data_IF_799856404465
#
_entry.id   IF_799856404465
#
_cell.length_a   1.000
_cell.length_b   1.000
_cell.length_c   1.000
_cell.angle_alpha   90.00
_cell.angle_beta   90.00
_cell.angle_gamma   90.00
#
_symmetry.space_group_name_H-M   'P 1'
#
loop_
_entity.id
_entity.type
_entity.pdbx_description
1 polymer ?
#
# COMPACT_ATOMS: atom_id res chain seq x y z
N UNK A 1 8.47 8.98 -16.47
CA UNK A 1 8.27 9.11 -17.70
C UNK A 1 8.52 7.72 -18.39
N UNK A 2 8.53 6.93 -18.18
CA UNK A 2 8.50 5.49 -18.89
C UNK A 2 9.24 5.73 -20.55
N UNK A 3 10.22 4.79 -20.40
CA UNK A 3 10.89 4.74 -21.81
C UNK A 3 10.15 3.42 -22.05
N UNK A 4 9.12 3.50 -23.45
CA UNK A 4 9.14 2.23 -23.90
C UNK A 4 9.78 2.67 -25.18
N UNK A 5 10.15 1.42 -25.37
CA UNK A 5 10.58 1.09 -26.97
C UNK A 5 9.97 -0.15 -27.23
N UNK A 6 9.04 0.11 -28.69
CA UNK A 6 8.30 -0.45 -29.80
C UNK A 6 9.20 -1.67 -29.50
N UNK A 7 8.36 -2.84 -30.17
CA UNK A 7 8.90 -4.50 -30.61
C UNK A 7 9.74 -4.21 -32.06
N UNK A 8 9.05 -3.34 -32.95
CA UNK A 8 9.67 -2.63 -34.38
C UNK A 8 10.84 -2.11 -34.16
N UNK A 9 11.47 -1.28 -33.06
CA UNK A 9 12.64 -0.61 -32.78
C UNK A 9 13.77 -1.96 -32.34
N UNK A 10 12.88 -2.53 -31.44
CA UNK A 10 13.38 -3.93 -30.77
C UNK A 10 13.64 -4.41 -32.21
N UNK A 11 13.22 -5.55 -32.75
CA UNK A 11 13.77 -5.96 -33.73
C UNK A 11 15.20 -5.30 -34.69
N UNK A 12 14.36 -3.96 -35.21
CA UNK A 12 15.45 -3.42 -35.98
C UNK A 12 16.40 -2.80 -34.97
N UNK A 13 16.81 -2.98 -33.81
CA UNK A 13 18.49 -3.39 -33.60
C UNK A 13 19.22 -4.99 -33.84
N UNK A 14 18.27 -5.57 -33.94
CA UNK A 14 18.47 -7.21 -34.34
C UNK A 14 19.18 -7.60 -35.45
N UNK A 15 17.98 -6.57 -36.58
CA UNK A 15 18.99 -7.17 -37.84
C UNK A 15 19.50 -5.50 -38.39
N UNK A 16 20.47 -5.09 -37.43
CA UNK A 16 21.20 -4.12 -38.17
C UNK A 16 22.78 -5.04 -38.59
N UNK A 17 22.88 -5.92 -38.00
CA UNK A 17 24.20 -6.93 -37.89
C UNK A 17 24.13 -7.94 -39.31
N UNK A 18 22.95 -8.47 -39.90
CA UNK A 18 22.98 -9.27 -40.51
C UNK A 18 23.03 -8.40 -42.08
N UNK A 19 24.03 -8.56 -42.54
CA UNK A 19 24.99 -8.37 -44.01
C UNK A 19 26.73 -8.33 -43.73
N UNK A 20 27.11 -9.88 -43.94
CA UNK A 20 28.17 -9.91 -44.31
C UNK A 20 29.70 -10.68 -42.84
N UNK A 21 28.72 -12.23 -42.10
CA UNK A 21 29.75 -13.06 -42.10
C UNK A 21 29.06 -13.91 -41.18
N UNK A 22 29.03 -15.11 -41.77
CA UNK A 22 28.62 -16.59 -40.92
C UNK A 22 29.28 -16.89 -39.96
N UNK A 23 29.70 -16.33 -38.73
CA UNK A 23 29.98 -17.57 -37.85
C UNK A 23 28.94 -17.94 -37.35
N UNK A 24 28.97 -19.22 -36.78
CA UNK A 24 28.15 -20.37 -36.02
C UNK A 24 27.84 -20.07 -35.10
N UNK A 25 28.05 -19.31 -34.12
CA UNK A 25 28.15 -17.95 -32.73
C UNK A 25 27.86 -17.10 -32.59
N UNK A 26 26.36 -16.79 -32.42
CA UNK A 26 26.14 -15.50 -32.60
C UNK A 26 26.15 -14.81 -31.05
N UNK A 27 26.62 -13.58 -30.59
CA UNK A 27 27.13 -12.83 -29.67
C UNK A 27 26.14 -12.03 -30.04
N UNK A 28 24.67 -11.68 -29.53
CA UNK A 28 23.62 -10.76 -29.56
C UNK A 28 23.99 -9.90 -28.43
N UNK A 29 24.14 -8.61 -28.72
CA UNK A 29 24.59 -7.41 -27.56
C UNK A 29 23.06 -6.38 -28.13
N UNK A 30 22.30 -6.22 -26.87
CA UNK A 30 21.57 -5.00 -26.95
C UNK A 30 21.87 -3.94 -25.85
N UNK A 31 22.37 -2.74 -26.65
CA UNK A 31 22.69 -1.89 -26.26
C UNK A 31 21.57 -1.01 -25.35
N UNK A 32 22.05 -0.57 -24.19
CA UNK A 32 20.80 1.01 -24.00
C UNK A 32 21.12 2.17 -24.50
N UNK A 33 20.05 2.87 -25.50
CA UNK A 33 20.30 3.89 -25.83
C UNK A 33 19.52 4.68 -25.12
N UNK A 34 20.05 5.83 -24.33
CA UNK A 34 19.40 6.70 -23.56
C UNK A 34 20.18 8.19 -24.33
N UNK A 35 18.96 8.54 -25.16
CA UNK A 35 19.58 10.15 -25.73
C UNK A 35 19.66 11.15 -24.93
N UNK A 36 19.84 10.94 -23.46
CA UNK A 36 19.87 11.77 -21.89
C UNK A 36 21.54 11.48 -21.89
N UNK A 37 21.80 10.06 -22.00
CA UNK A 37 22.76 9.73 -21.52
C UNK A 37 23.44 9.70 -20.16
N UNK A 38 21.96 9.19 -19.27
CA UNK A 38 22.01 9.13 -18.37
C UNK A 38 22.01 7.95 -17.22
N UNK A 39 21.24 6.71 -18.12
CA UNK A 39 21.39 5.25 -18.10
C UNK A 39 22.35 4.97 -19.02
N UNK A 40 22.86 3.69 -18.94
CA UNK A 40 23.96 3.30 -19.11
C UNK A 40 23.82 1.65 -19.00
N UNK A 41 24.28 0.89 -20.06
CA UNK A 41 24.78 -0.67 -19.87
C UNK A 41 23.92 -1.99 -21.02
N UNK A 42 23.77 -3.00 -21.00
CA UNK A 42 23.70 -3.77 -21.77
C UNK A 42 23.29 -4.91 -21.68
N UNK A 43 21.99 -5.49 -22.28
CA UNK A 43 21.70 -7.02 -22.30
C UNK A 43 22.60 -7.94 -23.21
N UNK A 44 23.54 -8.92 -23.03
CA UNK A 44 24.34 -9.03 -23.62
C UNK A 44 23.97 -11.31 -23.76
N UNK A 45 23.20 -11.75 -24.96
CA UNK A 45 22.85 -13.12 -24.93
C UNK A 45 24.45 -13.91 -25.51
N UNK A 46 24.65 -14.72 -25.32
CA UNK A 46 25.92 -15.20 -25.90
C UNK A 46 25.79 -17.03 -26.34
N UNK A 47 25.01 -17.57 -27.44
CA UNK A 47 24.86 -18.52 -27.78
C UNK A 47 26.69 -19.21 -27.83
N UNK A 48 26.54 -20.43 -26.83
CA UNK A 48 27.99 -21.35 -26.93
C UNK A 48 27.89 -22.16 -27.47
N UNK A 49 27.09 -22.90 -27.47
CA UNK A 49 26.70 -24.54 -28.22
C UNK A 49 25.64 -24.55 -28.42
N UNK A 50 24.39 -25.17 -29.41
CA UNK A 50 23.26 -26.04 -29.06
C UNK A 50 22.68 -26.44 -28.00
N UNK A 51 21.51 -25.49 -27.70
CA UNK A 51 21.19 -25.89 -26.23
C UNK A 51 21.84 -25.26 -24.87
N UNK A 52 22.65 -24.72 -25.14
CA UNK A 52 23.41 -23.70 -23.92
C UNK A 52 23.99 -22.11 -24.70
N UNK A 53 23.23 -21.42 -23.83
CA UNK A 53 23.52 -20.10 -24.13
C UNK A 53 23.54 -19.37 -22.59
N UNK A 54 24.15 -18.10 -22.23
CA UNK A 54 24.56 -16.87 -21.31
C UNK A 54 23.70 -15.61 -21.85
N UNK A 55 23.52 -15.34 -20.78
CA UNK A 55 22.56 -13.88 -20.94
C UNK A 55 23.44 -13.30 -19.27
N UNK A 56 23.87 -11.92 -20.00
CA UNK A 56 24.66 -11.39 -18.96
C UNK A 56 23.51 -9.44 -19.09
N UNK A 57 23.54 -9.30 -18.19
CA UNK A 57 22.98 -7.71 -17.86
C UNK A 57 23.56 -7.02 -17.15
N UNK A 58 24.12 -5.70 -17.29
CA UNK A 58 24.95 -4.90 -17.02
C UNK A 58 24.29 -3.51 -17.47
N UNK A 59 23.82 -3.32 -15.78
CA UNK A 59 23.58 -1.65 -16.52
C UNK A 59 22.76 -0.82 -15.18
N UNK A 60 22.83 0.43 -15.50
CA UNK A 60 22.49 1.64 -14.87
C UNK A 60 21.42 2.24 -15.07
N UNK A 61 20.67 2.54 -14.68
CA UNK A 61 19.27 3.36 -15.29
C UNK A 61 18.89 3.77 -14.43
N UNK A 62 18.71 5.09 -14.78
CA UNK A 62 17.94 6.45 -13.99
C UNK A 62 16.36 6.51 -13.52
N UNK A 63 15.77 5.72 -14.38
CA UNK A 63 13.87 5.48 -13.89
C UNK A 63 13.94 3.78 -14.94
N UNK A 64 12.84 3.09 -14.29
CA UNK A 64 12.38 1.93 -14.69
C UNK A 64 12.20 1.71 -15.93
N UNK A 65 12.89 0.87 -16.50
CA UNK A 65 12.38 0.42 -18.03
C UNK A 65 11.62 -0.69 -18.54
N UNK A 66 10.89 -0.29 -19.31
CA UNK A 66 9.55 -1.56 -19.45
C UNK A 66 9.67 -1.96 -20.77
N UNK A 67 10.61 -3.06 -21.07
CA UNK A 67 10.28 -3.88 -22.22
C UNK A 67 8.94 -4.67 -22.54
N UNK A 68 8.23 -4.72 -23.90
CA UNK A 68 7.44 -5.34 -24.25
C UNK A 68 8.25 -6.73 -24.90
N UNK A 69 7.65 -7.67 -24.53
CA UNK A 69 8.39 -9.51 -25.11
C UNK A 69 7.46 -9.96 -26.19
N UNK A 70 7.54 -9.99 -27.68
CA UNK A 70 6.41 -10.96 -28.04
C UNK A 70 6.19 -12.35 -27.46
N UNK A 71 5.09 -12.98 -28.38
CA UNK A 71 5.16 -14.32 -28.18
C UNK A 71 6.56 -15.05 -28.51
N UNK A 72 6.61 -16.00 -27.69
CA UNK A 72 7.74 -17.15 -28.29
C UNK A 72 7.20 -18.66 -28.29
N UNK A 73 7.70 -19.54 -28.71
CA UNK A 73 7.32 -21.17 -28.44
C UNK A 73 7.35 -21.48 -27.35
N UNK A 74 6.42 -22.44 -26.85
CA UNK A 74 6.03 -22.69 -25.65
C UNK A 74 7.31 -24.07 -25.72
N UNK A 75 7.61 -24.37 -24.47
CA UNK A 75 8.83 -25.10 -23.82
C UNK A 75 9.15 -25.17 -22.40
N UNK A 76 9.67 -26.37 -22.24
CA UNK A 76 10.50 -26.18 -20.95
C UNK A 76 11.86 -25.82 -20.89
N UNK A 77 12.35 -24.67 -19.63
CA UNK A 77 13.54 -24.24 -19.84
C UNK A 77 13.95 -24.51 -18.78
N UNK A 78 15.37 -24.26 -18.23
CA UNK A 78 16.07 -24.65 -17.40
C UNK A 78 17.14 -23.15 -17.20
N UNK A 79 16.64 -22.35 -16.21
CA UNK A 79 17.34 -21.36 -16.14
C UNK A 79 18.59 -21.27 -14.78
N UNK A 80 19.80 -21.36 -14.90
CA UNK A 80 20.64 -21.10 -13.55
C UNK A 80 20.73 -19.56 -13.91
N UNK A 81 20.81 -18.87 -12.67
CA UNK A 81 21.05 -17.21 -12.34
C UNK A 81 21.87 -16.93 -11.77
N UNK A 82 22.81 -15.86 -11.19
CA UNK A 82 23.40 -15.30 -10.75
C UNK A 82 23.64 -14.16 -10.63
N UNK A 83 22.94 -13.35 -9.38
CA UNK A 83 22.74 -11.97 -8.73
C UNK A 83 24.25 -11.68 -8.47
N UNK A 84 24.72 -10.75 -9.35
CA UNK A 84 26.43 -10.54 -8.84
C UNK A 84 26.76 -9.21 -8.19
N UNK A 85 25.93 -8.38 -8.65
CA UNK A 85 25.82 -6.69 -8.22
C UNK A 85 24.27 -6.07 -8.10
N UNK A 86 24.29 -5.65 -6.93
CA UNK A 86 23.33 -4.84 -7.02
C UNK A 86 21.40 -5.88 -6.66
N UNK A 87 20.41 -5.20 -5.82
CA UNK A 87 19.56 -6.21 -5.61
C UNK A 87 18.23 -5.30 -6.26
N UNK A 88 17.72 -6.23 -7.44
CA UNK A 88 16.74 -6.32 -8.26
C UNK A 88 15.56 -6.66 -7.54
N UNK A 89 14.77 -5.60 -7.40
CA UNK A 89 13.73 -6.12 -6.49
C UNK A 89 12.46 -6.37 -7.53
N UNK A 90 13.03 -6.11 -8.85
CA UNK A 90 11.69 -7.01 -9.60
C UNK A 90 12.17 -8.59 -10.00
N UNK A 91 13.02 -8.98 -9.14
CA UNK A 91 13.51 -10.55 -9.29
C UNK A 91 13.63 -10.90 -8.02
N UNK A 92 13.19 -12.18 -7.64
CA UNK A 92 13.51 -12.60 -5.83
C UNK A 92 14.46 -12.82 -5.66
N UNK A 93 15.94 -12.85 -6.45
CA UNK A 93 16.68 -13.13 -6.13
C UNK A 93 17.78 -12.12 -5.72
N UNK A 94 17.85 -12.12 -4.29
CA UNK A 94 19.15 -10.79 -3.55
C UNK A 94 20.75 -10.65 -4.02
N UNK A 95 21.02 -10.07 -4.34
CA UNK A 95 22.58 -10.01 -4.47
C UNK A 95 23.50 -10.64 -3.69
N UNK A 96 24.24 -11.54 -4.33
CA UNK A 96 25.11 -12.83 -3.96
C UNK A 96 24.63 -13.79 -3.62
N UNK A 97 22.96 -13.86 -4.65
CA UNK A 97 22.40 -15.30 -4.56
C UNK A 97 22.70 -15.82 -5.99
N UNK A 98 22.04 -17.14 -5.80
CA UNK A 98 21.41 -18.01 -7.35
C UNK A 98 20.63 -18.76 -7.15
N UNK A 99 19.93 -18.79 -8.33
CA UNK A 99 19.17 -20.14 -8.44
C UNK A 99 18.98 -21.01 -9.39
N UNK A 100 18.52 -22.05 -9.48
CA UNK A 100 18.41 -23.00 -10.55
C UNK A 100 16.73 -23.16 -10.68
N UNK A 101 16.21 -22.68 -11.98
CA UNK A 101 14.72 -22.98 -11.91
C UNK A 101 14.53 -23.86 -13.21
N UNK A 102 13.63 -24.28 -13.47
CA UNK A 102 12.86 -25.65 -14.06
C UNK A 102 11.19 -24.84 -14.14
N UNK A 103 10.92 -24.42 -15.86
CA UNK A 103 9.57 -24.12 -15.30
C UNK A 103 9.15 -25.00 -17.21
N UNK A 104 7.97 -24.15 -17.58
CA UNK A 104 6.90 -24.36 -18.47
C UNK A 104 6.55 -23.09 -18.97
N UNK A 105 6.71 -22.80 -19.86
CA UNK A 105 6.45 -21.46 -20.71
C UNK A 105 5.40 -21.65 -21.56
N UNK A 106 4.17 -21.19 -21.53
CA UNK A 106 3.61 -20.99 -22.27
C UNK A 106 3.84 -20.30 -23.90
N UNK A 107 4.96 -19.65 -23.96
CA UNK A 107 5.39 -18.68 -25.14
C UNK A 107 4.47 -17.58 -25.01
N UNK A 108 4.32 -16.99 -23.92
CA UNK A 108 2.97 -16.06 -24.15
C UNK A 108 4.35 -14.98 -23.47
N UNK A 109 4.03 -13.82 -24.84
CA UNK A 109 5.18 -12.50 -24.37
C UNK A 109 4.62 -12.00 -23.42
N UNK A 110 4.79 -11.06 -22.53
CA UNK A 110 4.79 -10.43 -21.73
C UNK A 110 5.49 -8.84 -21.41
N UNK A 111 4.89 -8.18 -20.38
CA UNK A 111 6.09 -6.88 -20.10
C UNK A 111 7.14 -7.42 -18.88
N UNK A 112 8.23 -7.49 -19.44
CA UNK A 112 9.93 -7.34 -18.92
C UNK A 112 10.08 -5.88 -18.09
N UNK A 113 10.86 -5.83 -16.73
CA UNK A 113 10.89 -4.44 -16.31
C UNK A 113 12.71 -4.62 -15.81
N UNK A 114 13.01 -3.33 -16.21
CA UNK A 114 14.43 -3.19 -15.73
C UNK A 114 14.61 -2.32 -14.30
N UNK A 115 14.98 -1.94 -13.47
CA UNK A 115 14.81 -1.17 -12.29
C UNK A 115 16.02 -0.07 -12.35
N UNK A 116 15.76 1.21 -11.75
CA UNK A 116 16.44 2.08 -11.94
C UNK A 116 17.02 2.14 -10.26
N UNK A 117 18.39 2.48 -10.60
CA UNK A 117 18.93 3.43 -9.62
C UNK A 117 20.44 2.61 -9.87
N UNK A 118 20.61 1.55 -8.66
CA UNK A 118 22.15 1.30 -8.12
C UNK A 118 22.60 -0.02 -9.40
N UNK A 119 24.02 0.42 -9.89
CA UNK A 119 24.15 -0.43 -10.79
C UNK A 119 23.74 -2.30 -10.66
N UNK A 120 23.21 -2.56 -11.60
CA UNK A 120 22.96 -4.22 -11.26
C UNK A 120 23.66 -5.17 -12.30
N UNK A 121 24.66 -5.94 -12.02
CA UNK A 121 25.21 -7.16 -12.51
C UNK A 121 24.48 -7.89 -12.79
N UNK A 122 24.13 -9.47 -13.25
CA UNK A 122 23.60 -10.51 -13.47
C UNK A 122 24.27 -11.29 -15.00
N UNK A 123 24.45 -12.84 -14.48
CA UNK A 123 24.75 -13.75 -15.22
C UNK A 123 23.51 -14.61 -15.00
N UNK A 124 22.98 -15.23 -16.54
CA UNK A 124 22.47 -16.25 -16.32
C UNK A 124 22.92 -17.13 -17.44
N UNK A 125 22.69 -18.62 -17.19
CA UNK A 125 23.06 -19.42 -18.20
C UNK A 125 21.47 -20.47 -18.52
N UNK A 126 21.14 -20.54 -19.65
CA UNK A 126 19.84 -20.88 -20.18
C UNK A 126 20.60 -22.38 -20.89
N UNK A 127 19.30 -23.29 -20.63
CA UNK A 127 19.60 -24.90 -20.85
C UNK A 127 18.49 -25.29 -21.45
N UNK A 128 17.94 -25.63 -22.73
CA UNK A 128 17.78 -26.24 -23.33
C UNK A 128 17.30 -28.13 -22.30
N UNK A 129 15.98 -28.49 -22.15
CA UNK A 129 16.12 -29.57 -21.50
C UNK A 129 16.69 -30.67 -22.27
N UNK A 130 16.37 -31.09 -23.58
CA UNK A 130 17.14 -32.30 -24.24
C UNK A 130 19.01 -32.13 -23.93
N UNK A 131 19.33 -30.83 -23.77
CA UNK A 131 20.85 -30.40 -23.77
C UNK A 131 21.12 -31.23 -22.15
N UNK A 132 20.41 -30.59 -21.44
CA UNK A 132 20.89 -30.95 -19.69
C UNK A 132 20.15 -32.48 -19.54
N UNK A 133 19.15 -33.41 -20.45
CA UNK A 133 18.90 -34.60 -20.04
C UNK A 133 20.73 -35.39 -21.05
N UNK A 134 20.97 -35.12 -22.01
CA UNK A 134 21.77 -35.40 -22.67
C UNK A 134 23.43 -35.49 -21.41
N UNK A 135 23.46 -34.41 -20.74
CA UNK A 135 24.71 -34.00 -19.90
C UNK A 135 24.41 -34.84 -18.42
N UNK A 136 23.33 -35.33 -18.14
CA UNK A 136 22.91 -35.52 -17.28
C UNK A 136 23.28 -37.56 -17.19
N UNK A 137 22.58 -37.78 -18.24
CA UNK A 137 22.18 -39.20 -19.06
C UNK A 137 21.48 -39.84 -17.79
N UNK A 138 22.36 -41.11 -17.21
CA UNK A 138 21.14 -42.02 -16.57
C UNK A 138 21.49 -41.63 -15.25
N UNK A 139 21.52 -40.19 -14.27
CA UNK A 139 21.90 -39.74 -13.49
C UNK A 139 20.88 -39.31 -13.00
N UNK A 140 19.42 -38.78 -13.70
CA UNK A 140 18.35 -38.37 -13.34
C UNK A 140 17.76 -38.24 -12.60
N UNK A 141 17.73 -39.33 -11.91
CA UNK A 141 17.39 -39.74 -10.40
C UNK A 141 17.87 -39.35 -9.22
N UNK A 142 19.02 -38.65 -9.55
CA UNK A 142 19.85 -38.43 -8.44
C UNK A 142 19.53 -36.61 -8.44
N UNK A 143 18.42 -35.92 -9.07
CA UNK A 143 17.48 -35.09 -8.91
C UNK A 143 16.69 -35.09 -8.22
N UNK A 144 15.94 -33.94 -7.79
CA UNK A 144 15.07 -33.55 -6.96
C UNK A 144 13.78 -34.08 -7.65
N UNK A 145 12.83 -35.40 -7.25
CA UNK A 145 11.44 -35.15 -7.63
C UNK A 145 10.70 -34.21 -8.65
N UNK A 146 10.74 -32.82 -7.70
CA UNK A 146 9.75 -31.98 -8.51
C UNK A 146 10.45 -31.58 -9.95
N UNK A 147 11.81 -31.18 -9.91
CA UNK A 147 11.99 -30.82 -10.97
C UNK A 147 12.62 -32.08 -11.94
N UNK A 148 12.23 -32.96 -12.06
CA UNK A 148 12.20 -34.19 -13.04
C UNK A 148 10.88 -33.88 -13.51
N UNK A 149 10.05 -33.97 -12.22
CA UNK A 149 8.63 -33.78 -13.14
C UNK A 149 8.03 -32.58 -13.87
N UNK A 150 8.43 -31.11 -13.91
CA UNK A 150 8.69 -30.39 -14.67
C UNK A 150 9.24 -30.76 -15.82
N UNK A 151 10.43 -31.81 -15.89
CA UNK A 151 11.19 -31.70 -17.35
C UNK A 151 10.29 -32.50 -18.07
N UNK A 152 9.37 -33.34 -17.68
CA UNK A 152 8.62 -34.45 -18.34
C UNK A 152 6.86 -34.15 -18.55
N UNK A 153 6.61 -33.63 -17.68
CA UNK A 153 5.11 -33.00 -17.97
C UNK A 153 4.42 -31.89 -17.65
N UNK A 154 3.88 -31.22 -18.93
CA UNK A 154 3.39 -30.32 -19.28
C UNK A 154 2.53 -29.51 -18.08
N UNK A 155 2.12 -28.36 -17.58
CA UNK A 155 1.26 -27.77 -16.34
C UNK A 155 2.05 -28.20 -14.98
N UNK A 156 3.49 -29.45 -14.63
CA UNK A 156 3.53 -29.34 -13.34
C UNK A 156 4.29 -27.78 -12.83
N UNK A 157 3.86 -27.93 -11.50
CA UNK A 157 4.17 -26.39 -11.02
C UNK A 157 5.59 -26.22 -10.72
N UNK A 158 5.94 -24.75 -11.67
CA UNK A 158 7.63 -24.56 -11.90
C UNK A 158 8.45 -25.30 -10.35
N UNK A 159 9.50 -25.64 -10.83
CA UNK A 159 10.83 -26.03 -9.42
C UNK A 159 11.65 -24.69 -9.96
N UNK A 160 11.87 -24.18 -7.96
CA UNK A 160 13.02 -23.34 -8.09
C UNK A 160 13.83 -23.30 -6.85
N UNK A 161 15.20 -23.70 -7.23
CA UNK A 161 15.97 -23.65 -5.76
C UNK A 161 17.04 -23.04 -5.47
N UNK A 162 17.25 -21.82 -4.35
CA UNK A 162 17.39 -20.56 -4.37
C UNK A 162 18.86 -20.98 -3.26
N UNK A 163 20.04 -20.67 -3.69
CA UNK A 163 21.21 -20.66 -3.01
C UNK A 163 21.75 -19.39 -2.64
N UNK A 164 23.01 -19.87 -1.56
CA UNK A 164 24.00 -18.22 -1.79
C UNK A 164 25.24 -18.53 -2.89
N UNK A 165 25.69 -17.77 -3.82
CA UNK A 165 27.00 -17.91 -4.76
C UNK A 165 28.08 -18.39 -3.58
N UNK A 166 28.63 -19.25 -4.06
CA UNK A 166 30.00 -19.86 -3.43
C UNK A 166 30.94 -19.11 -3.85
N UNK A 167 32.26 -18.63 -3.05
CA UNK A 167 33.38 -18.41 -3.73
C UNK A 167 34.03 -19.22 -5.31
N UNK A 168 33.65 -20.25 -5.07
CA UNK A 168 34.13 -20.71 -6.24
C UNK A 168 33.29 -20.47 -7.25
N UNK A 169 32.15 -20.41 -7.04
CA UNK A 169 31.06 -20.06 -8.70
C UNK A 169 31.79 -18.63 -8.44
N UNK A 170 31.67 -17.94 -7.83
CA UNK A 170 32.14 -16.26 -8.08
C UNK A 170 33.31 -16.17 -8.73
N UNK A 171 34.30 -17.43 -8.90
CA UNK A 171 35.60 -17.30 -9.56
C UNK A 171 35.53 -18.10 -11.04
N UNK A 172 34.56 -18.46 -11.08
CA UNK A 172 34.43 -18.87 -11.93
C UNK A 172 33.38 -18.27 -13.03
N UNK A 173 32.54 -17.53 -12.40
CA UNK A 173 32.29 -16.18 -13.20
C UNK A 173 32.92 -15.40 -13.86
N UNK A 174 33.92 -14.65 -12.36
CA UNK A 174 34.91 -13.86 -12.87
C UNK A 174 35.71 -14.38 -14.30
N UNK A 175 36.03 -15.70 -14.20
CA UNK A 175 36.66 -16.26 -15.08
C UNK A 175 35.71 -16.16 -16.68
N UNK A 176 35.08 -16.40 -17.05
CA UNK A 176 33.88 -16.22 -17.95
C UNK A 176 33.93 -15.11 -18.30
N UNK A 177 33.90 -13.64 -17.54
CA UNK A 177 33.79 -12.35 -17.77
C UNK A 177 35.40 -11.87 -18.48
N UNK A 178 36.27 -12.60 -17.92
CA UNK A 178 37.69 -12.10 -18.39
C UNK A 178 38.03 -13.35 -19.14
N UNK A 179 37.41 -13.81 -20.05
CA UNK A 179 37.90 -15.05 -21.02
C UNK A 179 39.19 -14.13 -22.21
N UNK A 180 40.53 -14.93 -21.88
CA UNK A 180 41.40 -14.50 -22.87
C UNK A 180 41.50 -14.86 -23.88
N UNK A 181 40.81 -15.86 -24.36
CA UNK A 181 40.73 -16.63 -25.58
C UNK A 181 39.53 -15.93 -26.68
N UNK A 182 39.79 -16.38 -27.28
CA UNK A 182 39.37 -16.04 -28.99
C UNK A 182 38.58 -17.01 -30.00
N UNK A 183 37.47 -16.97 -30.67
CA UNK A 183 37.07 -18.12 -31.60
C UNK A 183 37.14 -19.30 -30.99
N UNK A 184 37.40 -20.81 -31.55
CA UNK A 184 36.70 -21.78 -31.26
C UNK A 184 37.47 -22.28 -29.61
N UNK A 185 38.66 -21.55 -29.47
CA UNK A 185 39.47 -22.42 -27.75
C UNK A 185 38.46 -21.31 -26.97
N UNK A 186 37.72 -20.07 -27.40
CA UNK A 186 37.19 -19.10 -26.59
C UNK A 186 35.73 -20.35 -26.18
N UNK A 187 35.21 -20.67 -27.15
CA UNK A 187 33.95 -21.52 -26.98
C UNK A 187 33.96 -22.54 -26.05
N UNK A 188 34.65 -23.17 -26.08
CA UNK A 188 35.38 -24.50 -25.74
C UNK A 188 35.79 -24.06 -23.80
N UNK A 189 36.52 -23.41 -23.94
CA UNK A 189 36.87 -22.35 -22.70
C UNK A 189 35.50 -21.93 -21.61
N UNK A 190 34.82 -21.32 -22.52
CA UNK A 190 33.52 -20.66 -21.75
C UNK A 190 32.21 -21.65 -21.61
N UNK A 191 32.27 -22.63 -22.26
CA UNK A 191 31.34 -24.40 -22.35
C UNK A 191 31.85 -25.13 -21.26
N UNK A 192 33.65 -24.81 -20.56
CA UNK A 192 33.62 -25.94 -20.13
C UNK A 192 33.68 -25.65 -18.16
N UNK A 193 33.81 -24.06 -18.74
CA UNK A 193 33.52 -23.04 -17.46
C UNK A 193 31.64 -22.92 -16.96
N UNK A 194 31.22 -22.92 -17.77
CA UNK A 194 29.28 -23.20 -18.10
C UNK A 194 28.93 -24.81 -17.37
N UNK A 195 29.71 -25.70 -17.54
CA UNK A 195 29.88 -27.25 -17.02
C UNK A 195 29.97 -26.83 -15.60
N UNK A 196 31.33 -26.45 -15.37
CA UNK A 196 31.75 -26.75 -14.13
C UNK A 196 30.22 -25.86 -13.38
N UNK A 197 30.29 -24.67 -13.39
CA UNK A 197 28.66 -24.03 -12.92
C UNK A 197 27.92 -24.81 -12.25
N UNK A 198 27.16 -25.17 -13.60
CA UNK A 198 26.40 -26.08 -13.22
C UNK A 198 26.66 -27.65 -12.52
N UNK A 199 27.67 -28.23 -12.55
CA UNK A 199 28.29 -29.19 -11.15
C UNK A 199 27.78 -28.93 -10.08
N UNK A 200 29.07 -27.33 -9.91
CA UNK A 200 29.01 -27.05 -8.51
C UNK A 200 27.24 -26.75 -8.34
N UNK A 201 26.38 -26.43 -8.91
CA UNK A 201 24.87 -26.37 -8.23
C UNK A 201 23.97 -27.27 -8.11
N UNK A 202 24.55 -28.41 -8.65
CA UNK A 202 23.78 -29.67 -8.53
C UNK A 202 24.47 -30.15 -7.10
N UNK A 203 25.68 -30.30 -6.90
CA UNK A 203 26.07 -30.28 -5.71
C UNK A 203 25.35 -29.85 -4.78
N UNK A 204 25.17 -28.36 -4.70
CA UNK A 204 24.68 -27.69 -3.98
C UNK A 204 23.52 -27.95 -3.38
N UNK A 205 22.78 -28.13 -4.46
CA UNK A 205 20.81 -28.79 -4.55
C UNK A 205 20.82 -30.11 -3.40
N UNK A 206 21.92 -30.98 -3.56
CA UNK A 206 21.94 -32.26 -3.06
C UNK A 206 22.35 -31.86 -1.85
N UNK A 207 23.19 -30.78 -1.41
CA UNK A 207 23.99 -30.62 0.11
C UNK A 207 22.50 -29.75 1.05
N UNK A 208 22.00 -29.21 0.30
CA UNK A 208 20.52 -28.31 1.04
C UNK A 208 19.11 -29.73 1.32
N UNK A 209 19.14 -30.39 0.44
CA UNK A 209 18.08 -31.28 0.53
C UNK A 209 18.32 -32.02 1.56
N UNK A 210 19.86 -32.11 2.33
CA UNK A 210 20.30 -33.23 3.47
C UNK A 210 20.04 -32.14 5.02
N UNK A 211 19.59 -31.24 4.77
CA UNK A 211 20.12 -30.02 5.48
C UNK A 211 18.33 -29.34 5.56
N UNK A 212 16.91 -30.20 5.47
CA UNK A 212 15.73 -29.90 6.05
C UNK A 212 15.78 -29.26 7.17
N UNK A 213 16.23 -28.15 7.06
CA UNK A 213 15.52 -27.65 8.71
C UNK A 213 13.94 -26.82 7.78
N UNK A 214 12.90 -28.21 7.94
CA UNK A 214 11.43 -27.87 7.41
C UNK A 214 10.68 -26.66 8.65
N UNK A 215 10.98 -25.55 7.36
CA UNK A 215 9.51 -24.27 7.10
C UNK A 215 8.33 -24.78 6.94
N UNK A 216 8.13 -26.06 7.44
CA UNK A 216 6.77 -26.52 7.02
C UNK A 216 6.42 -25.15 7.29
N UNK A 217 5.05 -24.81 7.33
CA UNK A 217 4.02 -23.93 7.36
C UNK A 217 3.15 -24.75 8.26
N UNK A 218 2.88 -24.47 9.66
CA UNK A 218 2.21 -25.02 10.36
C UNK A 218 0.78 -24.92 9.56
N UNK A 219 -0.09 -26.43 9.90
CA UNK A 219 -1.30 -26.31 9.53
C UNK A 219 -2.48 -25.43 9.62
N UNK A 220 -2.34 -24.67 10.67
CA UNK A 220 -3.15 -23.29 10.94
C UNK A 220 -2.73 -22.41 9.33
N UNK A 221 -1.40 -22.40 9.29
CA UNK A 221 -1.39 -21.15 8.19
C UNK A 221 -1.42 -21.99 6.95
N UNK A 222 -1.38 -23.11 6.51
CA UNK A 222 -1.87 -23.42 5.33
C UNK A 222 -3.69 -23.36 4.91
N UNK A 223 -4.47 -23.77 5.94
CA UNK A 223 -5.95 -23.62 6.14
C UNK A 223 -6.50 -22.19 6.25
N UNK A 224 -5.18 -21.25 6.63
CA UNK A 224 -5.61 -20.08 6.27
C UNK A 224 -5.53 -19.56 4.62
N UNK A 225 -4.28 -20.02 4.54
CA UNK A 225 -4.11 -19.59 2.78
C UNK A 225 -5.01 -19.95 2.28
N UNK A 226 -5.71 -21.57 2.34
CA UNK A 226 -7.11 -21.94 1.41
C UNK A 226 -8.23 -21.36 1.81
N UNK A 227 -8.41 -20.87 2.83
CA UNK A 227 -9.32 -19.85 3.19
C UNK A 227 -9.05 -18.43 2.70
N UNK A 228 -7.96 -18.13 2.72
CA UNK A 228 -8.26 -16.57 1.72
C UNK A 228 -8.52 -16.65 -0.09
N UNK A 229 -7.43 -18.18 -0.83
CA UNK A 229 -7.96 -18.37 -1.88
C UNK A 229 -9.67 -18.25 -2.06
N UNK A 230 -10.15 -19.55 -1.28
CA UNK A 230 -11.97 -19.49 -1.45
C UNK A 230 -12.54 -18.08 -1.34
N UNK A 231 -11.99 -17.46 -0.48
CA UNK A 231 -12.28 -16.13 0.17
C UNK A 231 -12.27 -15.71 -1.34
N UNK A 232 -11.01 -15.11 -2.02
CA UNK A 232 -10.80 -14.55 -3.35
C UNK A 232 -11.95 -15.03 -4.12
N UNK A 233 -11.77 -16.66 -5.07
CA UNK A 233 -12.49 -17.12 -5.88
C UNK A 233 -13.75 -16.80 -5.73
N UNK A 234 -14.87 -16.54 -4.49
CA UNK A 234 -16.24 -16.70 -4.39
C UNK A 234 -16.45 -15.21 -4.18
N UNK A 235 -15.38 -13.95 -4.37
CA UNK A 235 -15.47 -12.81 -4.16
C UNK A 235 -14.88 -12.41 -5.33
N UNK A 236 -14.83 -12.70 -6.50
CA UNK A 236 -14.41 -12.44 -7.75
C UNK A 236 -14.59 -11.01 -8.33
N UNK A 237 -15.84 -10.72 -8.30
CA UNK A 237 -16.55 -9.82 -8.92
C UNK A 237 -16.74 -8.46 -7.62
N UNK A 238 -16.07 -8.52 -6.34
CA UNK A 238 -15.93 -7.94 -5.17
C UNK A 238 -15.03 -8.52 -4.05
N UNK A 239 -13.82 -8.46 -4.28
CA UNK A 239 -12.45 -8.52 -3.55
C UNK A 239 -12.84 -7.80 -1.82
N UNK A 240 -12.05 -9.11 -1.10
CA UNK A 240 -12.21 -8.20 0.55
C UNK A 240 -11.37 -6.89 0.28
N UNK A 241 -11.57 -5.53 0.92
CA UNK A 241 -10.59 -4.73 0.98
C UNK A 241 -9.68 -4.63 2.31
N UNK A 242 -8.72 -4.38 2.06
CA UNK A 242 -7.78 -4.47 3.11
C UNK A 242 -8.15 -3.60 4.32
N UNK A 243 -7.78 -4.08 5.69
CA UNK A 243 -8.71 -3.39 6.37
C UNK A 243 -8.26 -2.36 6.68
N UNK A 244 -8.80 -0.99 7.00
CA UNK A 244 -8.62 0.43 7.72
C UNK A 244 -7.54 0.39 8.67
N UNK A 245 -6.39 0.49 9.02
CA UNK A 245 -5.73 0.46 10.10
C UNK A 245 -5.46 2.16 10.47
N UNK A 246 -6.28 2.36 11.27
CA UNK A 246 -5.57 3.75 12.12
C UNK A 246 -4.63 3.58 13.46
N UNK A 247 -3.28 4.04 13.30
CA UNK A 247 -2.54 4.78 14.49
C UNK A 247 -3.09 6.19 14.89
N UNK A 248 -3.53 6.01 16.46
CA UNK A 248 -3.96 7.13 17.41
C UNK A 248 -3.07 7.07 18.36
N UNK A 249 -2.23 8.61 18.39
CA UNK A 249 -1.25 9.57 19.19
C UNK A 249 -2.29 10.21 20.05
N UNK A 250 -2.31 10.48 21.21
CA UNK A 250 -2.74 11.57 22.31
C UNK A 250 -2.09 11.77 23.88
N UNK A 251 -1.73 13.02 23.50
CA UNK A 251 -1.12 13.75 24.99
C UNK A 251 -1.98 14.55 25.58
N UNK A 252 -1.93 14.58 26.89
CA UNK A 252 -3.22 15.00 27.53
C UNK A 252 -2.79 15.72 29.53
N UNK A 253 -3.38 16.62 29.81
CA UNK A 253 -3.74 16.74 31.17
C UNK A 253 -4.74 16.40 31.67
N UNK A 254 -4.58 15.96 32.56
CA UNK A 254 -6.30 15.97 34.09
C UNK A 254 -5.88 16.73 35.63
N UNK A 255 -6.32 17.65 35.92
CA UNK A 255 -6.25 17.76 37.21
C UNK A 255 -7.75 18.00 37.74
N UNK A 256 -7.60 17.23 39.14
CA UNK A 256 -8.56 17.12 40.07
C UNK A 256 -8.11 17.55 41.45
N UNK A 257 -8.64 18.61 41.75
CA UNK A 257 -8.94 19.58 43.16
C UNK A 257 -10.01 19.22 43.61
N UNK A 258 -10.26 19.58 44.67
CA UNK A 258 -11.69 19.85 45.88
C UNK A 258 -13.08 20.00 45.39
N UNK A 259 -12.81 21.43 44.88
CA UNK A 259 -13.58 22.06 43.87
C UNK A 259 -13.59 22.68 42.79
N UNK A 260 -12.21 21.60 41.80
CA UNK A 260 -12.13 22.57 40.17
C UNK A 260 -11.60 21.17 39.54
N UNK A 261 -12.52 20.68 38.61
CA UNK A 261 -11.72 19.69 37.12
C UNK A 261 -11.49 20.60 36.00
N UNK A 262 -10.07 20.08 35.35
CA UNK A 262 -10.03 20.39 33.89
C UNK A 262 -9.41 19.47 33.58
N UNK A 263 -9.72 19.61 32.29
CA UNK A 263 -8.12 18.70 31.09
C UNK A 263 -8.32 19.58 30.30
N UNK A 264 -6.82 19.14 29.27
CA UNK A 264 -6.98 19.50 28.03
C UNK A 264 -5.99 18.37 27.47
N UNK A 265 -6.06 17.66 26.04
CA UNK A 265 -5.55 16.89 25.55
C UNK A 265 -5.70 17.58 23.99
N UNK A 266 -4.34 16.90 23.34
CA UNK A 266 -4.42 17.44 21.95
C UNK A 266 -4.02 15.90 21.09
N UNK A 267 -5.09 15.03 20.39
CA UNK A 267 -4.69 14.44 19.23
C UNK A 267 -4.41 14.20 18.15
N UNK A 268 -3.77 13.28 17.35
CA UNK A 268 -3.01 13.17 16.14
C UNK A 268 -3.92 11.46 15.85
N UNK A 269 -4.61 11.30 14.52
CA UNK A 269 -4.71 9.98 14.33
C UNK A 269 -4.51 9.93 12.78
N UNK A 270 -3.95 8.80 12.09
CA UNK A 270 -3.26 8.85 10.91
C UNK A 270 -3.69 7.17 10.29
N UNK A 271 -3.67 7.24 9.17
CA UNK A 271 -4.29 6.25 8.45
C UNK A 271 -3.56 5.54 6.94
N UNK A 272 -2.90 5.10 6.60
CA UNK A 272 -2.66 4.86 5.05
C UNK A 272 -3.98 4.98 4.21
N UNK A 273 -5.13 3.86 4.87
CA UNK A 273 -6.18 3.34 3.90
C UNK A 273 -7.36 4.02 4.89
N UNK A 274 -7.14 5.46 4.79
CA UNK A 274 -8.01 6.41 5.36
C UNK A 274 -9.68 6.14 4.27
N UNK A 275 -10.33 6.04 4.65
CA UNK A 275 -11.46 5.90 4.27
C UNK A 275 -12.74 7.06 4.21
N UNK A 276 -13.25 8.13 3.32
CA UNK A 276 -14.15 9.07 2.92
C UNK A 276 -15.37 8.43 1.70
N UNK A 277 -16.15 9.44 1.72
CA UNK A 277 -16.88 9.43 0.74
C UNK A 277 -17.06 10.57 -0.21
N UNK A 278 -16.31 10.44 -1.42
CA UNK A 278 -16.09 11.35 -2.78
C UNK A 278 -17.81 11.13 -3.55
N UNK A 279 -17.71 12.63 -4.23
CA UNK A 279 -19.17 12.46 -5.01
C UNK A 279 -19.24 11.61 -6.19
N UNK A 280 -19.51 10.86 -6.55
CA UNK A 280 -19.57 9.98 -7.69
C UNK A 280 -19.93 10.62 -9.25
N UNK A 281 -18.57 10.78 -9.96
CA UNK A 281 -18.52 12.02 -11.56
C UNK A 281 -19.66 11.46 -12.21
N UNK A 282 -19.24 10.01 -12.27
CA UNK A 282 -20.76 9.44 -13.22
C UNK A 282 -22.02 9.09 -13.12
N UNK A 283 -22.72 9.10 -11.79
CA UNK A 283 -24.08 9.41 -11.18
C UNK A 283 -23.39 10.71 -9.95
N UNK A 284 -23.86 11.89 -10.70
CA UNK A 284 -23.99 13.34 -9.77
C UNK A 284 -24.93 13.06 -8.62
N UNK A 285 -24.90 13.31 -7.48
CA UNK A 285 -25.51 12.93 -5.92
C UNK A 285 -25.45 11.72 -5.57
N UNK A 286 -24.36 11.18 -5.92
CA UNK A 286 -23.86 9.31 -5.22
C UNK A 286 -22.80 9.93 -4.71
N UNK A 287 -22.30 8.70 -3.48
CA UNK A 287 -21.30 8.92 -3.16
C UNK A 287 -20.52 7.61 -3.24
N UNK A 288 -19.43 7.98 -3.97
CA UNK A 288 -17.80 6.49 -3.51
C UNK A 288 -17.59 6.49 -2.59
N UNK A 289 -17.07 5.12 -2.27
CA UNK A 289 -15.83 4.81 -1.41
C UNK A 289 -14.87 5.24 -1.80
N UNK A 290 -14.22 6.12 -1.29
CA UNK A 290 -12.67 6.36 -1.55
C UNK A 290 -11.67 6.00 -0.21
N UNK A 291 -10.40 5.70 -0.50
CA UNK A 291 -9.73 5.49 0.33
C UNK A 291 -8.24 6.14 -0.34
N UNK A 292 -7.60 6.58 0.97
CA UNK A 292 -6.57 7.65 0.62
C UNK A 292 -5.54 7.74 2.42
N UNK A 293 -4.65 7.77 1.75
CA UNK A 293 -3.77 8.75 3.58
C UNK A 293 -4.33 9.63 4.29
N UNK A 294 -4.92 9.27 5.31
CA UNK A 294 -5.27 10.32 6.01
C UNK A 294 -5.26 10.66 7.26
N UNK A 295 -5.26 11.92 7.95
CA UNK A 295 -4.75 12.54 9.05
C UNK A 295 -5.94 13.56 9.64
N UNK A 296 -5.90 13.17 11.10
CA UNK A 296 -6.94 14.12 11.84
C UNK A 296 -6.73 14.42 13.07
N UNK A 297 -6.79 15.63 13.43
CA UNK A 297 -5.76 16.23 14.54
C UNK A 297 -6.68 17.34 15.30
N UNK A 298 -6.84 17.15 16.27
CA UNK A 298 -7.24 18.24 17.53
C UNK A 298 -6.91 18.69 19.06
N UNK A 299 -7.53 19.51 19.37
CA UNK A 299 -7.33 19.76 20.65
C UNK A 299 -8.70 20.10 21.28
N UNK A 300 -8.94 18.99 22.50
CA UNK A 300 -10.23 18.89 23.24
C UNK A 300 -9.67 19.97 24.91
N UNK A 301 -10.29 21.00 25.57
CA UNK A 301 -10.50 21.04 26.83
C UNK A 301 -12.05 21.48 27.58
N UNK A 302 -11.85 20.70 28.58
CA UNK A 302 -12.98 20.84 29.73
C UNK A 302 -12.72 21.64 30.99
N UNK A 303 -13.22 22.11 31.79
CA UNK A 303 -13.17 23.03 32.64
C UNK A 303 -14.24 22.61 33.72
N UNK A 304 -14.59 22.12 35.17
CA UNK A 304 -15.58 22.31 35.47
C UNK A 304 -15.21 23.09 37.19
N UNK A 305 -16.31 24.25 37.72
CA UNK A 305 -15.76 25.05 39.24
C UNK A 305 -16.81 24.67 39.43
N UNK A 306 -16.75 24.19 40.77
CA UNK A 306 -17.96 24.34 41.86
C UNK A 306 -17.37 25.90 42.71
N UNK A 307 -17.92 26.94 42.05
CA UNK A 307 -17.56 27.67 42.78
C UNK A 307 -18.13 28.29 44.32
N UNK A 308 -19.08 27.79 44.55
CA UNK A 308 -19.32 27.65 45.81
C UNK A 308 -20.39 26.56 45.58
N UNK A 309 -21.05 26.22 47.27
CA UNK A 309 -21.75 24.82 47.53
C UNK A 309 -23.39 25.04 46.49
N UNK A 310 -23.76 26.35 46.14
CA UNK A 310 -24.75 26.73 45.23
C UNK A 310 -24.59 26.79 43.67
N UNK A 311 -22.92 27.39 43.70
CA UNK A 311 -22.95 27.82 41.87
C UNK A 311 -21.75 26.59 41.71
N UNK A 312 -22.65 26.35 40.53
CA UNK A 312 -21.22 25.22 40.00
C UNK A 312 -21.72 26.16 38.50
N UNK A 313 -20.24 26.00 38.11
CA UNK A 313 -20.00 26.65 36.14
C UNK A 313 -18.82 25.58 35.70
N UNK A 314 -18.97 25.62 34.15
CA UNK A 314 -18.35 25.02 33.89
C UNK A 314 -18.39 24.62 31.78
N UNK A 315 -17.81 23.95 31.11
CA UNK A 315 -17.77 24.58 29.73
C UNK A 315 -16.67 23.56 29.10
N UNK A 316 -16.64 23.42 27.58
CA UNK A 316 -15.83 22.44 27.01
C UNK A 316 -15.32 23.33 25.85
N UNK A 317 -14.11 23.19 25.25
CA UNK A 317 -13.90 23.68 24.31
C UNK A 317 -13.78 22.73 22.76
N UNK A 318 -13.75 22.41 21.73
CA UNK A 318 -13.37 21.53 20.60
C UNK A 318 -13.13 22.06 19.26
N UNK A 319 -11.21 21.72 18.80
CA UNK A 319 -11.09 22.08 18.00
C UNK A 319 -10.36 20.76 17.35
N UNK A 320 -11.27 20.59 15.67
CA UNK A 320 -10.25 19.55 15.34
C UNK A 320 -9.96 20.00 13.80
N UNK A 321 -9.25 19.12 13.19
CA UNK A 321 -9.24 19.41 11.62
C UNK A 321 -8.80 17.90 11.09
N UNK A 322 -9.18 17.63 10.15
CA UNK A 322 -8.46 16.65 9.55
C UNK A 322 -8.30 16.70 7.69
N UNK A 323 -7.32 15.93 7.29
CA UNK A 323 -7.12 15.97 5.65
C UNK A 323 -6.88 14.64 5.34
N UNK A 324 -7.03 14.91 3.65
CA UNK A 324 -6.89 13.24 3.03
C UNK A 324 -6.12 13.71 2.00
N UNK A 325 -5.33 12.80 1.00
CA UNK A 325 -4.60 12.97 -0.18
C UNK A 325 -4.92 11.70 -0.85
N UNK A 326 -6.44 12.08 -1.82
CA UNK A 326 -7.21 10.94 -2.65
C UNK A 326 -6.79 10.94 -4.03
N UNK A 327 -5.44 11.88 -4.39
CA UNK A 327 -5.47 11.67 -5.84
C UNK A 327 -3.53 11.20 -5.67
N UNK A 328 -3.13 10.84 -4.85
CA UNK A 328 -1.76 10.13 -4.28
C UNK A 328 -0.44 11.20 -4.89
N UNK A 329 -0.76 12.72 -4.86
CA UNK A 329 0.18 13.50 -5.27
C UNK A 329 0.84 13.99 -4.09
N UNK A 330 0.63 14.16 -2.96
CA UNK A 330 1.29 14.01 -1.87
C UNK A 330 0.74 15.49 -1.24
N UNK A 331 -0.14 16.45 -1.56
CA UNK A 331 -0.90 16.99 -1.50
C UNK A 331 -2.35 17.02 -0.67
N UNK A 332 -2.26 17.25 0.65
CA UNK A 332 -3.50 16.89 1.08
C UNK A 332 -4.64 17.77 1.55
N UNK A 333 -5.85 18.00 1.03
CA UNK A 333 -7.05 18.25 0.87
C UNK A 333 -7.49 18.49 2.16
N UNK A 334 -8.20 19.24 2.68
CA UNK A 334 -8.93 19.80 4.06
C UNK A 334 -10.46 18.58 3.98
N UNK A 335 -10.99 17.38 4.86
CA UNK A 335 -11.56 16.70 5.06
C UNK A 335 -12.95 17.90 5.03
N UNK A 336 -14.10 17.08 4.43
CA UNK A 336 -15.63 17.78 4.64
C UNK A 336 -15.75 18.16 5.84
N UNK A 337 -16.81 19.07 5.83
CA UNK A 337 -17.54 19.47 7.24
C UNK A 337 -19.00 17.97 7.68
N UNK A 338 -18.97 17.29 7.03
CA UNK A 338 -19.26 16.33 7.59
C UNK A 338 -18.55 14.91 8.23
N UNK A 339 -17.14 14.94 8.00
CA UNK A 339 -16.72 14.40 8.61
C UNK A 339 -15.99 15.14 9.91
N UNK A 340 -15.59 16.62 9.93
CA UNK A 340 -14.60 17.39 10.31
C UNK A 340 -15.73 18.21 10.87
N UNK A 341 -15.92 18.54 12.20
CA UNK A 341 -17.47 19.85 12.91
C UNK A 341 -16.31 20.89 13.00
N UNK A 342 -17.37 21.70 12.82
CA UNK A 342 -16.59 23.27 13.14
C UNK A 342 -16.01 23.52 14.55
N UNK A 343 -15.37 24.50 15.14
CA UNK A 343 -14.94 24.55 16.22
C UNK A 343 -16.34 24.64 17.67
N UNK A 344 -16.17 24.11 18.59
CA UNK A 344 -17.69 23.99 19.49
C UNK A 344 -17.43 24.71 20.68
N UNK A 345 -18.01 25.33 21.24
CA UNK A 345 -17.90 25.64 22.81
C UNK A 345 -18.92 26.02 23.66
N UNK A 346 -19.20 25.05 24.62
CA UNK A 346 -19.77 25.07 25.93
C UNK A 346 -19.48 25.74 27.09
N UNK A 347 -20.48 26.30 27.33
CA UNK A 347 -20.77 27.06 28.60
C UNK A 347 -22.01 26.74 29.05
N UNK A 348 -21.81 26.95 30.79
CA UNK A 348 -22.97 26.15 31.50
C UNK A 348 -22.82 27.64 33.15
N UNK A 349 -23.81 27.62 33.42
CA UNK A 349 -24.07 28.62 34.97
C UNK A 349 -24.95 27.66 35.81
N UNK A 350 -24.39 26.90 36.76
CA UNK A 350 -25.85 25.96 37.63
C UNK A 350 -25.66 26.49 38.92
N UNK A 351 -26.86 27.30 39.27
CA UNK A 351 -27.44 27.66 40.61
C UNK A 351 -28.19 26.50 41.31
N UNK A 352 -27.85 26.20 42.87
CA UNK A 352 -28.73 25.60 43.49
C UNK A 352 -29.97 27.11 44.31
N UNK A 353 -30.52 27.24 43.96
CA UNK A 353 -31.44 28.78 44.71
C UNK A 353 -32.06 28.15 45.91
N UNK A 354 -32.27 26.85 46.25
CA UNK A 354 -32.75 26.31 47.26
C UNK A 354 -32.47 25.17 47.52
N UNK A 355 -32.79 24.57 48.68
CA UNK A 355 -32.46 22.47 48.70
C UNK A 355 -34.11 22.18 48.01
N UNK A 356 -33.53 21.23 46.74
CA UNK A 356 -34.55 20.68 46.35
C UNK A 356 -34.89 21.28 44.75
N UNK A 357 -34.42 22.85 44.86
CA UNK A 357 -34.67 23.83 43.47
C UNK A 357 -33.07 24.21 42.67
N UNK A 358 -32.98 23.42 41.24
CA UNK A 358 -31.88 24.14 40.88
C UNK A 358 -31.86 24.90 39.04
N UNK A 359 -31.42 25.55 39.16
CA UNK A 359 -31.54 26.26 37.48
C UNK A 359 -29.85 26.13 37.45
N UNK A 360 -30.08 26.29 35.91
CA UNK A 360 -29.13 25.95 34.79
C UNK A 360 -29.24 26.40 33.74
N UNK A 361 -28.60 27.47 33.07
CA UNK A 361 -28.05 28.49 31.75
C UNK A 361 -26.94 27.48 31.52
N UNK A 362 -27.42 26.74 29.71
CA UNK A 362 -25.81 26.40 29.35
C UNK A 362 -25.95 27.04 27.63
N UNK A 363 -25.03 27.07 27.04
CA UNK A 363 -24.90 27.87 25.77
C UNK A 363 -24.31 27.14 25.39
N UNK A 364 -24.09 27.25 23.82
CA UNK A 364 -23.37 26.10 22.23
C UNK A 364 -23.03 27.84 21.80
N UNK A 365 -22.00 27.65 21.46
CA UNK A 365 -21.64 28.05 20.19
C UNK A 365 -20.96 27.45 19.42
N UNK A 366 -20.91 27.01 18.17
CA UNK A 366 -20.52 26.63 16.77
C UNK A 366 -20.15 27.73 15.73
N UNK A 367 -18.38 27.73 15.45
CA UNK A 367 -18.02 28.61 14.65
C UNK A 367 -17.95 28.23 13.27
N UNK A 368 -17.78 29.23 12.25
CA UNK A 368 -17.69 29.03 11.18
C UNK A 368 -16.05 28.31 10.43
N UNK A 369 -16.59 27.42 9.82
CA UNK A 369 -15.64 26.39 8.88
C UNK A 369 -15.60 26.79 7.23
N UNK A 370 -14.56 27.17 6.36
CA UNK A 370 -14.79 27.36 5.38
C UNK A 370 -13.54 26.29 5.03
N UNK A 371 -12.69 25.55 5.43
CA UNK A 371 -11.35 24.94 5.23
C UNK A 371 -11.73 23.92 4.08
N UNK A 372 -13.04 23.51 4.25
CA UNK A 372 -13.64 22.60 3.37
C UNK A 372 -13.75 23.08 1.82
N UNK A 373 -14.41 23.91 2.22
CA UNK A 373 -15.05 24.90 1.19
C UNK A 373 -13.91 25.37 -0.06
N UNK A 374 -12.71 26.20 0.83
CA UNK A 374 -11.67 26.35 -0.06
C UNK A 374 -10.82 25.37 -0.78
N UNK A 375 -10.63 24.02 -0.30
CA UNK A 375 -9.81 23.08 -0.52
C UNK A 375 -11.45 22.43 -1.70
N UNK A 376 -12.39 22.98 -1.60
CA UNK A 376 -13.20 21.96 -2.86
C UNK A 376 -13.61 20.87 -2.07
N UNK A 377 -13.61 20.42 -0.99
CA UNK A 377 -14.17 18.93 -0.24
C UNK A 377 -15.90 19.44 0.14
N UNK A 378 -15.73 21.21 0.61
CA UNK A 378 -17.32 21.25 0.47
C UNK A 378 -17.84 22.26 -0.52
N UNK A 379 -19.07 21.78 -0.81
CA UNK A 379 -19.65 22.65 -1.29
C UNK A 379 -20.40 24.20 -1.10
N UNK A 380 -20.12 24.16 0.13
CA UNK A 380 -20.52 25.68 0.33
C UNK A 380 -19.53 25.76 2.11
N UNK A 381 -19.28 26.73 2.65
CA UNK A 381 -19.20 27.67 3.86
C UNK A 381 -20.14 27.05 5.06
N UNK A 382 -19.55 26.84 6.50
CA UNK A 382 -20.31 26.36 7.33
C UNK A 382 -20.43 27.50 8.07
N UNK A 383 -21.55 28.32 8.34
CA UNK A 383 -21.81 29.73 8.94
C UNK A 383 -22.06 29.28 10.66
N UNK A 384 -21.34 30.23 11.57
CA UNK A 384 -21.59 30.17 12.84
C UNK A 384 -23.19 30.52 13.27
N UNK A 385 -23.31 29.75 14.68
CA UNK A 385 -24.25 29.86 15.52
C UNK A 385 -24.38 30.13 16.71
N UNK A 386 -25.32 30.49 17.47
CA UNK A 386 -25.55 30.35 18.94
C UNK A 386 -26.30 29.89 19.58
N UNK A 387 -26.78 29.11 20.81
CA UNK A 387 -27.84 29.05 21.45
C UNK A 387 -27.72 28.77 22.41
N UNK A 388 -28.35 29.21 23.76
CA UNK A 388 -28.77 29.60 24.96
C UNK A 388 -30.19 28.71 25.28
N UNK A 389 -29.53 27.74 25.89
CA UNK A 389 -31.03 27.34 26.83
C UNK A 389 -31.19 27.43 28.82
N UNK A 390 -32.12 27.54 29.13
CA UNK A 390 -32.68 27.23 30.28
C UNK A 390 -33.07 25.93 31.21
N UNK A 391 -32.87 25.42 31.77
CA UNK A 391 -33.34 24.51 32.64
C UNK A 391 -33.64 24.78 33.99
N UNK A 392 -34.80 24.65 35.02
CA UNK A 392 -35.53 24.21 35.92
C UNK A 392 -35.47 23.34 36.45
N UNK A 393 -35.13 22.82 37.65
CA UNK A 393 -35.87 21.71 38.19
C UNK A 393 -35.86 21.78 39.59
N UNK A 394 -37.37 21.58 39.54
CA UNK A 394 -38.11 21.88 41.09
C UNK A 394 -38.65 20.31 41.90
N UNK A 395 -38.07 19.96 43.20
CA UNK A 395 -38.41 19.25 43.48
C UNK A 395 -40.15 19.66 44.58
N UNK A 396 -41.02 19.14 44.00
CA UNK A 396 -42.55 18.92 44.92
C UNK A 396 -43.01 18.01 44.79
N UNK A 397 -43.67 17.68 45.76
CA UNK A 397 -44.45 16.53 46.72
C UNK A 397 -43.33 15.29 46.64
N UNK A 398 -44.14 14.02 46.05
CA UNK A 398 -43.43 12.95 45.97
C UNK A 398 -42.58 12.76 44.41
N UNK A 399 -42.05 14.01 43.83
CA UNK A 399 -41.40 14.12 42.46
C UNK A 399 -40.70 15.51 42.31
N UNK A 400 -40.43 15.35 40.93
CA UNK A 400 -39.79 16.60 40.52
C UNK A 400 -40.40 17.17 38.99
N UNK A 401 -40.52 18.23 39.11
CA UNK A 401 -40.89 19.35 38.09
C UNK A 401 -39.76 19.15 37.40
N UNK A 402 -39.59 19.09 36.26
CA UNK A 402 -38.67 19.96 34.89
C UNK A 402 -39.33 20.62 34.23
N UNK A 403 -38.67 21.78 34.17
CA UNK A 403 -38.83 22.67 33.27
C UNK A 403 -37.37 23.49 31.93
N UNK A 404 -37.54 23.38 30.86
CA UNK A 404 -37.22 23.29 29.71
C UNK A 404 -37.13 24.27 28.97
N UNK A 405 -36.57 25.79 28.33
CA UNK A 405 -36.80 26.56 27.29
C UNK A 405 -35.76 26.21 26.70
N UNK A 406 -35.84 25.04 25.34
CA UNK A 406 -34.59 25.27 24.65
C UNK A 406 -34.33 26.30 23.69
N UNK A 407 -33.88 27.23 23.21
CA UNK A 407 -33.28 28.04 22.23
C UNK A 407 -33.92 29.62 22.36
N UNK A 408 -33.72 29.88 23.84
CA UNK A 408 -33.93 31.03 24.81
C UNK A 408 -34.36 32.11 24.00
N UNK A 409 -33.53 32.37 23.16
CA UNK A 409 -32.87 33.81 22.58
C UNK A 409 -33.70 33.59 20.88
N UNK A 410 -34.31 32.82 21.03
CA UNK A 410 -34.99 32.40 19.44
C UNK A 410 -34.45 32.83 18.08
N UNK A 411 -32.88 32.42 18.63
CA UNK A 411 -32.52 32.44 17.33
C UNK A 411 -32.69 31.46 15.88
N UNK A 412 -32.71 31.47 15.06
CA UNK A 412 -32.86 31.24 13.48
C UNK A 412 -31.25 30.96 13.21
N UNK A 413 -31.19 29.46 12.91
CA UNK A 413 -29.83 29.07 12.96
C UNK A 413 -30.37 27.48 11.68
N UNK A 414 -29.43 27.36 11.46
CA UNK A 414 -29.17 25.72 10.85
C UNK A 414 -28.03 25.01 10.97
N UNK A 415 -28.00 23.88 11.76
CA UNK A 415 -27.06 22.85 12.40
C UNK A 415 -26.23 22.70 11.28
N UNK A 416 -24.76 22.53 11.69
CA UNK A 416 -23.53 22.45 10.85
C UNK A 416 -23.96 21.20 9.87
N UNK A 417 -24.15 20.24 10.16
CA UNK A 417 -24.59 19.17 9.21
C UNK A 417 -25.69 19.35 8.65
N UNK A 418 -26.67 20.29 8.74
CA UNK A 418 -27.71 20.50 7.38
C UNK A 418 -27.53 21.66 6.55
N UNK A 419 -26.86 22.53 7.31
CA UNK A 419 -25.66 23.32 5.89
C UNK A 419 -24.93 22.12 5.38
N UNK A 420 -24.37 21.32 5.39
CA UNK A 420 -23.42 20.56 4.74
C UNK A 420 -23.93 20.10 3.71
N UNK A 421 -25.35 19.19 4.77
CA UNK A 421 -26.09 18.40 3.51
C UNK A 421 -27.09 19.46 2.75
N UNK A 422 -27.04 20.45 2.69
CA UNK A 422 -28.11 21.12 2.14
C UNK A 422 -27.13 21.59 1.11
N UNK A 423 -25.91 21.81 1.06
CA UNK A 423 -24.84 22.33 0.18
C UNK A 423 -24.70 20.93 -0.97
N UNK A 424 -24.34 20.31 -0.01
CA UNK A 424 -23.72 18.41 -0.60
C UNK A 424 -25.68 17.73 -1.70
N UNK A 425 -26.45 17.48 -0.79
CA UNK A 425 -27.55 16.83 -1.24
C UNK A 425 -29.08 17.77 -1.74
N UNK A 426 -28.58 18.91 -1.73
CA UNK A 426 -29.31 20.07 -2.48
C UNK A 426 -30.46 20.54 -0.99
N UNK A 427 -30.79 21.99 -1.44
CA UNK A 427 -31.38 22.39 -0.78
C UNK A 427 -33.03 21.92 0.71
N UNK A 428 -33.27 21.04 -0.53
CA UNK A 428 -34.26 20.22 0.63
C UNK A 428 -33.82 19.65 2.23
N UNK A 429 -32.43 19.29 1.90
CA UNK A 429 -31.76 18.86 3.36
C UNK A 429 -31.86 20.08 4.67
N UNK A 430 -31.44 21.48 3.84
CA UNK A 430 -30.97 22.94 4.17
C UNK A 430 -32.08 23.39 5.23
N UNK A 431 -32.66 22.11 6.48
CA UNK A 431 -33.75 22.83 7.13
C UNK A 431 -33.60 23.55 8.37
N UNK A 432 -33.71 24.63 8.94
CA UNK A 432 -33.48 25.67 9.86
C UNK A 432 -34.09 24.66 11.61
N UNK A 433 -33.25 24.65 12.49
CA UNK A 433 -33.44 24.02 13.54
C UNK A 433 -34.60 24.40 14.02
N UNK A 434 -34.84 24.31 15.69
CA UNK A 434 -36.67 24.70 15.91
C UNK A 434 -36.38 26.08 16.89
N UNK A 435 -37.20 26.97 16.60
CA UNK A 435 -37.29 28.23 17.60
C UNK A 435 -37.22 27.97 18.83
N UNK A 436 -38.11 28.85 19.83
CA UNK A 436 -37.53 28.71 21.16
C UNK A 436 -38.93 27.06 21.69
N UNK A 437 -38.28 26.43 22.19
CA UNK A 437 -39.13 25.21 22.60
C UNK A 437 -39.37 25.13 24.26
N UNK A 438 -40.64 25.30 24.98
CA UNK A 438 -40.64 24.74 26.16
C UNK A 438 -41.30 23.17 26.43
N UNK A 439 -40.35 22.83 26.97
CA UNK A 439 -41.01 20.96 27.76
C UNK A 439 -41.18 21.32 29.30
N UNK A 440 -42.06 20.73 29.54
CA UNK A 440 -42.47 20.39 30.89
C UNK A 440 -42.46 19.09 31.02
N UNK A 441 -41.83 18.90 32.23
CA UNK A 441 -41.66 17.20 32.41
C UNK A 441 -42.10 17.21 34.45
N UNK A 442 -42.59 16.18 34.32
CA UNK A 442 -43.09 15.81 36.00
C UNK A 442 -42.71 13.87 36.16
N UNK A 443 -41.39 14.00 37.12
CA UNK A 443 -41.00 12.29 37.26
C UNK A 443 -41.61 12.41 38.53
N UNK A 444 -41.74 11.36 39.12
CA UNK A 444 -42.35 10.19 40.26
C UNK A 444 -41.15 9.53 40.33
N UNK A 445 -40.50 9.42 41.81
CA UNK A 445 -39.78 8.09 42.64
C UNK A 445 -40.59 7.82 43.51
N UNK A 446 -40.77 6.24 43.08
CA UNK A 446 -41.65 5.49 43.93
C UNK A 446 -40.98 4.45 44.38
#
# INVERSE_FOLDING_TARGET
MALTISVEEFYNQIFQVEENNISPYQTVEIPLNDPKKLSQGYRRSIEICPGLDFLIDDYTLQEDLTVEVADGTPGSDLELSFSILGDNYCENTPCGQNFLSSGWSLGEGGLFKWQAGSRILKFDIHLEVPFFQALIANEIEQLPQQMRRVMDVEGEPDYCHFAKTTPAMQNLINQIFNCPYQGITRRLYLESKALELIALRLEQIKSDSSRNISSSLKPDDVDRIYSARDILINNLDKPPSLPQKVDNYEIGVRGNWNNFQASIAGFYSESELGTTLVENPALPGTLLLARAPQRNYGVEAAIDWQATKSWQLGGSFTWQEGENDIDGDGNYQALNSGEVSPIKLTAYLQNQTTPGWRNRLQALYVGDRNRGFEDGSDNGPIRSYFVLDYISSIKIGAGTIDIGVENLLNNQYTPALNQFQGDFLGNSYRFPARGTTLRLNYRINW
#
